data_IF_535645344719
#
_entry.id   IF_535645344719
#
_cell.length_a   1.000
_cell.length_b   1.000
_cell.length_c   1.000
_cell.angle_alpha   90.00
_cell.angle_beta   90.00
_cell.angle_gamma   90.00
#
_symmetry.space_group_name_H-M   'P 1'
#
loop_
_entity.id
_entity.type
_entity.pdbx_description
1 polymer ?
#
# COMPACT_ATOMS: atom_id res chain seq x y z
N UNK A 1 -35.61 -28.48 2.54
CA UNK A 1 -34.40 -27.96 1.66
C UNK A 1 -33.21 -27.74 1.31
N UNK A 2 -33.12 -29.06 0.36
CA UNK A 2 -31.50 -29.89 -0.12
C UNK A 2 -30.45 -29.10 0.62
N UNK A 3 -29.83 -29.15 1.29
CA UNK A 3 -28.41 -28.53 1.84
C UNK A 3 -27.54 -28.54 0.26
N UNK A 4 -26.73 -27.44 -0.06
CA UNK A 4 -26.24 -27.69 -1.45
C UNK A 4 -24.89 -28.33 -0.75
N UNK A 5 -24.67 -29.72 -1.36
CA UNK A 5 -23.57 -30.17 -1.28
C UNK A 5 -22.15 -29.59 -1.32
N UNK A 6 -21.59 -29.56 -0.84
CA UNK A 6 -19.95 -28.90 -0.50
C UNK A 6 -19.09 -29.87 -0.81
N UNK A 7 -18.47 -30.23 -1.45
CA UNK A 7 -17.70 -31.41 -1.46
C UNK A 7 -16.35 -30.94 -0.66
N UNK A 8 -15.59 -29.72 -0.19
CA UNK A 8 -14.75 -29.09 0.03
C UNK A 8 -15.08 -28.14 1.11
N UNK A 9 -14.74 -28.02 1.95
CA UNK A 9 -15.48 -26.73 2.86
C UNK A 9 -13.74 -25.84 3.25
N UNK A 10 -14.03 -24.54 3.06
CA UNK A 10 -12.62 -23.66 2.95
C UNK A 10 -13.02 -22.53 4.27
N UNK A 11 -12.37 -21.82 5.14
CA UNK A 11 -13.07 -21.03 5.87
C UNK A 11 -11.51 -19.72 6.16
N UNK A 12 -12.01 -18.70 5.69
CA UNK A 12 -11.35 -17.38 6.00
C UNK A 12 -11.19 -16.99 7.02
N UNK A 13 -9.58 -16.87 7.45
CA UNK A 13 -9.33 -16.37 9.11
C UNK A 13 -9.00 -15.00 9.05
N UNK A 14 -8.73 -14.18 10.04
CA UNK A 14 -7.97 -13.13 10.29
C UNK A 14 -8.88 -11.82 10.47
N UNK A 15 -8.09 -10.70 10.78
CA UNK A 15 -9.01 -9.39 11.76
C UNK A 15 -9.89 -8.93 10.62
N UNK A 16 -10.50 -8.24 11.02
CA UNK A 16 -11.65 -7.08 10.26
C UNK A 16 -10.43 -6.11 9.50
N UNK A 17 -11.20 -5.98 8.60
CA UNK A 17 -10.69 -5.08 7.14
C UNK A 17 -9.53 -5.72 6.72
N UNK A 18 -9.02 -6.87 7.04
CA UNK A 18 -7.85 -7.58 6.02
C UNK A 18 -7.83 -8.12 4.52
N UNK A 19 -8.96 -7.95 4.42
CA UNK A 19 -9.69 -8.23 2.91
C UNK A 19 -9.61 -9.74 2.56
N UNK A 20 -10.31 -10.29 4.01
CA UNK A 20 -11.00 -11.46 3.48
C UNK A 20 -12.21 -11.87 2.38
N UNK A 21 -12.84 -10.46 2.89
CA UNK A 21 -14.30 -10.73 1.91
C UNK A 21 -14.00 -10.49 0.37
N UNK A 22 -13.62 -9.31 -0.01
CA UNK A 22 -12.31 -8.78 -0.67
C UNK A 22 -12.01 -9.80 -1.89
N UNK A 23 -11.67 -10.91 -1.41
CA UNK A 23 -10.51 -12.02 -1.80
C UNK A 23 -12.06 -12.73 -1.95
N UNK A 24 -12.68 -13.08 -1.35
CA UNK A 24 -13.87 -14.18 -1.34
C UNK A 24 -14.59 -13.43 -3.04
N UNK A 25 -14.67 -12.35 -2.91
CA UNK A 25 -15.11 -11.73 -4.14
C UNK A 25 -15.08 -12.19 -5.38
N UNK A 26 -13.47 -11.62 -5.16
CA UNK A 26 -12.69 -11.45 -6.30
C UNK A 26 -12.57 -12.97 -6.84
N UNK A 27 -12.54 -14.28 -6.01
CA UNK A 27 -12.44 -15.06 -6.40
C UNK A 27 -13.59 -15.86 -7.16
N UNK A 28 -14.65 -15.39 -6.81
CA UNK A 28 -15.86 -16.01 -6.73
C UNK A 28 -16.63 -15.23 -8.14
N UNK A 29 -16.55 -14.45 -7.75
CA UNK A 29 -17.70 -12.86 -8.53
C UNK A 29 -16.43 -12.07 -10.24
N UNK A 30 -14.98 -12.53 -9.49
CA UNK A 30 -14.30 -11.99 -10.50
C UNK A 30 -14.51 -10.42 -10.66
N UNK A 31 -14.99 -10.10 -9.64
CA UNK A 31 -14.98 -8.29 -8.88
C UNK A 31 -14.42 -7.68 -8.01
N UNK A 32 -14.45 -6.44 -7.74
CA UNK A 32 -13.74 -6.04 -6.55
C UNK A 32 -15.18 -5.11 -5.68
N UNK A 33 -15.16 -5.17 -4.56
CA UNK A 33 -16.48 -4.05 -4.65
C UNK A 33 -15.94 -2.81 -3.83
N UNK A 34 -16.52 -1.93 -4.93
CA UNK A 34 -15.78 -0.61 -4.93
C UNK A 34 -16.72 0.36 -4.39
N UNK A 35 -17.58 -0.02 -3.51
CA UNK A 35 -18.50 0.94 -2.86
C UNK A 35 -18.21 0.93 -1.34
N UNK A 36 -19.23 1.53 -0.50
CA UNK A 36 -19.06 1.71 0.73
C UNK A 36 -18.95 0.49 2.10
N UNK A 37 -17.51 0.40 2.59
CA UNK A 37 -17.54 -0.97 2.70
C UNK A 37 -18.53 -1.65 4.02
N UNK A 38 -19.15 -2.69 3.82
CA UNK A 38 -20.12 -3.66 4.92
C UNK A 38 -19.42 -4.48 5.76
N UNK A 39 -19.26 -4.35 6.82
CA UNK A 39 -18.62 -5.26 7.32
C UNK A 39 -19.49 -6.48 7.60
N UNK A 40 -18.40 -7.27 6.80
CA UNK A 40 -19.30 -9.44 7.44
C UNK A 40 -19.65 -9.33 8.78
N UNK A 41 -20.97 -9.95 9.18
CA UNK A 41 -21.55 -10.34 10.33
C UNK A 41 -21.17 -11.85 9.71
N UNK A 42 -20.90 -12.56 11.22
CA UNK A 42 -21.18 -13.62 11.59
C UNK A 42 -19.58 -14.31 10.10
N UNK A 43 -20.48 -15.22 9.93
CA UNK A 43 -19.79 -15.30 8.22
C UNK A 43 -20.53 -15.98 7.40
N UNK A 44 -20.07 -15.32 6.43
CA UNK A 44 -20.80 -15.46 5.13
C UNK A 44 -20.17 -16.80 4.34
N UNK A 45 -21.21 -17.09 3.20
CA UNK A 45 -21.11 -18.48 2.71
C UNK A 45 -21.37 -18.78 1.55
N UNK A 46 -20.65 -18.94 0.66
CA UNK A 46 -20.16 -19.23 -0.69
C UNK A 46 -19.79 -20.45 -1.48
N UNK A 47 -20.65 -21.33 -2.42
CA UNK A 47 -19.82 -22.06 -3.37
C UNK A 47 -19.84 -22.06 -4.62
N UNK A 48 -18.18 -22.38 -4.80
CA UNK A 48 -17.89 -21.98 -6.01
C UNK A 48 -17.91 -23.74 -6.81
N UNK A 49 -18.21 -24.21 -7.93
CA UNK A 49 -17.88 -25.19 -8.58
C UNK A 49 -16.16 -24.88 -9.08
N UNK A 50 -15.48 -26.13 -8.78
CA UNK A 50 -13.84 -25.87 -9.51
C UNK A 50 -13.58 -27.25 -10.04
N UNK A 51 -12.85 -26.71 -10.67
CA UNK A 51 -11.87 -27.85 -11.91
C UNK A 51 -10.96 -28.08 -11.67
N UNK A 52 -10.53 -29.46 -10.51
CA UNK A 52 -9.38 -30.21 -10.26
C UNK A 52 -9.07 -31.17 -10.92
N UNK A 53 -8.17 -31.19 -11.43
CA UNK A 53 -7.84 -32.53 -12.68
C UNK A 53 -9.16 -32.58 -13.75
N UNK A 54 -9.46 -34.17 -13.50
CA UNK A 54 -10.64 -34.93 -14.83
C UNK A 54 -12.33 -34.58 -13.69
N UNK A 55 -11.54 -33.87 -12.32
CA UNK A 55 -12.76 -33.96 -11.86
C UNK A 55 -13.69 -32.68 -11.54
N UNK A 56 -14.84 -32.34 -11.39
CA UNK A 56 -15.85 -31.14 -10.37
C UNK A 56 -16.04 -31.08 -9.22
N UNK A 57 -15.35 -30.06 -8.39
CA UNK A 57 -15.58 -30.56 -6.90
C UNK A 57 -16.59 -28.85 -6.79
N UNK A 58 -17.59 -28.83 -5.68
CA UNK A 58 -18.17 -28.30 -5.13
C UNK A 58 -17.36 -27.34 -4.06
N UNK A 59 -16.37 -26.08 -3.91
CA UNK A 59 -15.95 -25.83 -2.84
C UNK A 59 -16.39 -24.77 -2.36
N UNK A 60 -16.78 -25.00 -0.63
CA UNK A 60 -17.99 -23.91 -0.05
C UNK A 60 -16.36 -22.74 0.67
N UNK A 61 -16.79 -22.01 0.53
CA UNK A 61 -16.21 -20.73 1.16
C UNK A 61 -16.99 -19.91 2.50
N UNK A 62 -16.60 -19.80 3.67
CA UNK A 62 -16.65 -19.10 4.68
C UNK A 62 -16.07 -18.25 4.46
N UNK A 63 -16.68 -16.82 4.39
CA UNK A 63 -15.78 -15.35 4.87
C UNK A 63 -16.46 -15.29 6.13
N UNK A 64 -15.23 -14.95 7.11
CA UNK A 64 -15.85 -14.49 8.57
C UNK A 64 -15.39 -13.10 8.63
N UNK A 65 -16.49 -12.78 9.80
CA UNK A 65 -16.09 -11.13 9.87
C UNK A 65 -14.95 -10.86 10.66
N UNK A 66 -14.00 -11.64 11.45
CA UNK A 66 -12.46 -11.04 12.06
C UNK A 66 -12.57 -10.65 13.26
N UNK A 67 -13.48 -9.88 14.08
CA UNK A 67 -14.10 -9.33 14.70
C UNK A 67 -14.43 -9.88 15.93
N UNK A 68 -13.37 -9.54 17.62
CA UNK A 68 -13.50 -9.89 18.55
C UNK A 68 -14.90 -10.57 19.07
N UNK A 69 -16.10 -9.63 18.62
CA UNK A 69 -17.39 -9.44 18.60
C UNK A 69 -17.95 -10.83 18.36
N UNK A 70 -17.63 -11.67 17.73
CA UNK A 70 -17.89 -12.70 17.32
C UNK A 70 -17.16 -13.87 17.31
N UNK A 71 -16.50 -13.55 18.35
CA UNK A 71 -15.29 -14.98 18.89
C UNK A 71 -16.05 -16.19 19.34
N UNK A 72 -17.20 -15.94 20.20
CA UNK A 72 -17.90 -17.16 20.72
C UNK A 72 -18.61 -18.18 19.60
N UNK A 73 -18.80 -16.88 17.99
CA UNK A 73 -19.38 -18.07 17.59
C UNK A 73 -18.64 -18.73 16.19
N UNK A 74 -17.09 -18.15 16.31
CA UNK A 74 -16.02 -18.77 15.76
C UNK A 74 -15.76 -20.25 15.23
N UNK A 75 -16.20 -21.05 16.60
CA UNK A 75 -15.98 -22.41 16.60
C UNK A 75 -17.23 -23.34 15.72
N UNK A 76 -18.31 -22.81 15.49
CA UNK A 76 -19.70 -23.35 14.49
C UNK A 76 -18.67 -23.19 13.43
N UNK A 77 -18.36 -21.67 12.69
CA UNK A 77 -17.97 -22.03 11.52
C UNK A 77 -16.58 -22.50 11.40
N UNK A 78 -16.08 -22.93 11.77
CA UNK A 78 -14.86 -23.67 11.63
C UNK A 78 -14.87 -25.23 11.95
N UNK A 79 -15.93 -25.78 12.37
CA UNK A 79 -16.34 -27.07 12.17
C UNK A 79 -16.86 -27.80 11.09
N UNK A 80 -15.99 -28.77 10.36
CA UNK A 80 -15.84 -29.41 9.17
C UNK A 80 -15.17 -28.63 8.03
N UNK A 81 -14.64 -28.00 8.67
CA UNK A 81 -13.59 -27.52 7.27
C UNK A 81 -12.34 -28.29 7.07
N UNK A 82 -11.81 -28.61 6.21
CA UNK A 82 -10.79 -28.85 5.29
C UNK A 82 -9.56 -27.90 5.13
N UNK A 83 -9.72 -27.00 4.99
CA UNK A 83 -8.58 -25.88 4.78
C UNK A 83 -9.02 -24.50 5.19
N UNK A 84 -7.82 -23.57 5.24
CA UNK A 84 -8.08 -22.34 6.26
C UNK A 84 -7.24 -21.27 5.68
N UNK A 85 -7.97 -20.23 4.80
CA UNK A 85 -6.69 -18.92 4.11
C UNK A 85 -6.91 -17.79 5.12
N UNK A 86 -5.36 -17.47 6.10
CA UNK A 86 -5.44 -16.55 6.87
C UNK A 86 -5.06 -15.32 5.99
N UNK A 87 -5.70 -14.01 6.37
CA UNK A 87 -5.45 -12.95 5.63
C UNK A 87 -4.80 -12.13 7.15
N UNK A 88 -4.09 -11.37 6.85
CA UNK A 88 -3.59 -10.55 7.60
C UNK A 88 -2.94 -8.53 7.13
N UNK A 89 -3.30 -7.90 7.48
CA UNK A 89 -2.83 -6.35 7.31
C UNK A 89 -1.11 -6.15 7.44
N UNK A 90 -1.34 -5.76 5.66
CA UNK A 90 0.13 -5.21 5.02
C UNK A 90 1.54 -6.04 5.06
N UNK A 91 1.40 -6.90 4.02
CA UNK A 91 2.34 -7.39 3.58
C UNK A 91 2.55 -8.94 2.93
N UNK A 92 1.68 -9.60 3.21
CA UNK A 92 1.51 -11.14 2.47
C UNK A 92 -0.23 -11.61 2.80
N UNK A 93 -0.21 -12.46 1.32
CA UNK A 93 -1.54 -13.77 1.73
C UNK A 93 -0.58 -14.63 2.01
N UNK A 94 -0.89 -15.83 2.99
CA UNK A 94 -0.08 -16.74 2.72
C UNK A 94 -0.90 -18.04 1.95
N UNK A 95 -0.77 -18.92 1.59
CA UNK A 95 -0.93 -20.72 1.05
C UNK A 95 -0.66 -21.16 2.13
N UNK A 96 -1.07 -21.86 3.02
CA UNK A 96 -0.81 -23.11 4.43
C UNK A 96 -1.67 -24.21 3.98
N UNK A 97 -0.64 -25.45 3.26
CA UNK A 97 -0.87 -26.33 3.23
C UNK A 97 -1.05 -27.42 4.43
N UNK A 98 -2.47 -27.61 4.76
CA UNK A 98 -3.02 -28.25 5.61
C UNK A 98 -2.74 -29.21 6.83
N UNK A 99 -1.91 -29.25 7.47
CA UNK A 99 -1.20 -30.56 8.28
C UNK A 99 -0.94 -29.96 9.69
N UNK A 100 -0.75 -28.02 10.37
CA UNK A 100 -0.34 -28.02 11.19
C UNK A 100 -1.24 -26.72 12.31
N UNK A 101 -2.39 -27.02 11.66
CA UNK A 101 -3.68 -25.72 12.05
C UNK A 101 -4.48 -26.22 12.70
N UNK A 102 -4.63 -27.60 12.64
CA UNK A 102 -5.90 -28.40 13.23
C UNK A 102 -6.20 -28.53 14.90
N UNK A 103 -5.03 -28.13 15.52
CA UNK A 103 -5.00 -28.03 16.75
C UNK A 103 -4.97 -26.81 17.65
N UNK A 104 -3.96 -25.52 17.48
CA UNK A 104 -3.35 -24.37 17.96
C UNK A 104 -3.64 -23.88 17.19
N UNK A 105 -3.89 -22.23 17.32
CA UNK A 105 -4.00 -20.81 16.62
C UNK A 105 -2.66 -20.24 16.32
N UNK A 106 -2.41 -19.34 15.54
CA UNK A 106 -1.38 -19.14 15.21
C UNK A 106 -0.29 -18.92 15.96
N UNK A 107 0.02 -18.85 17.08
CA UNK A 107 1.09 -18.76 18.13
C UNK A 107 0.95 -20.46 18.60
N UNK A 108 0.53 -21.39 18.19
CA UNK A 108 0.34 -23.14 18.42
C UNK A 108 0.84 -23.51 16.88
N UNK A 109 0.93 -22.85 15.95
CA UNK A 109 1.32 -23.33 14.53
C UNK A 109 2.76 -22.78 14.51
N UNK A 110 2.89 -21.52 14.35
CA UNK A 110 4.48 -21.31 14.84
C UNK A 110 5.18 -21.46 16.12
N UNK A 111 4.26 -22.13 17.14
CA UNK A 111 5.25 -23.13 18.05
C UNK A 111 5.41 -24.82 17.70
N UNK A 112 4.46 -25.40 16.73
CA UNK A 112 4.37 -26.50 16.40
C UNK A 112 5.56 -26.38 15.31
N UNK A 113 5.57 -25.47 14.13
CA UNK A 113 6.74 -25.34 13.38
C UNK A 113 7.65 -25.16 13.91
N UNK A 114 8.31 -24.41 14.89
CA UNK A 114 9.27 -24.64 15.70
C UNK A 114 9.87 -25.73 16.61
N UNK A 115 8.62 -26.34 16.89
CA UNK A 115 8.61 -27.29 17.75
C UNK A 115 9.44 -28.74 16.64
N UNK A 116 8.79 -28.94 15.51
CA UNK A 116 9.46 -29.44 14.39
C UNK A 116 10.80 -28.68 13.48
N UNK A 117 10.89 -27.89 14.10
CA UNK A 117 12.86 -27.62 13.27
C UNK A 117 12.30 -27.17 12.21
N UNK A 118 11.14 -26.79 11.85
CA UNK A 118 10.83 -25.95 10.18
C UNK A 118 11.13 -24.83 10.91
N UNK A 119 12.43 -24.40 9.78
CA UNK A 119 12.43 -23.06 9.35
C UNK A 119 11.40 -21.79 9.55
N UNK A 120 11.52 -20.83 10.21
CA UNK A 120 10.51 -19.97 9.87
C UNK A 120 11.02 -18.43 9.51
N UNK A 121 12.11 -18.88 9.10
CA UNK A 121 13.04 -17.41 8.48
C UNK A 121 13.13 -17.75 6.97
N UNK A 122 12.71 -16.67 6.18
CA UNK A 122 13.21 -16.92 4.67
C UNK A 122 13.03 -15.27 4.27
N UNK A 123 14.46 -15.23 3.50
CA UNK A 123 14.89 -14.02 2.87
C UNK A 123 14.20 -13.96 1.59
N UNK A 124 13.63 -12.17 1.04
CA UNK A 124 13.49 -12.06 0.31
C UNK A 124 14.59 -11.33 -0.89
N UNK A 125 14.45 -11.57 -1.90
CA UNK A 125 15.33 -10.77 -2.76
C UNK A 125 15.14 -10.18 -4.11
N UNK A 126 14.88 -9.05 -4.53
CA UNK A 126 14.53 -8.66 -5.40
C UNK A 126 15.52 -7.16 -6.47
N UNK A 127 15.97 -7.88 -7.85
CA UNK A 127 16.82 -6.88 -8.61
C UNK A 127 16.17 -6.46 -9.47
N UNK A 128 16.24 -5.03 -9.95
CA UNK A 128 15.48 -4.22 -10.90
C UNK A 128 16.04 -4.87 -12.24
N UNK A 129 15.45 -5.48 -13.38
CA UNK A 129 15.84 -6.01 -14.24
C UNK A 129 16.11 -4.70 -15.07
N UNK A 130 17.12 -5.11 -16.21
CA UNK A 130 17.35 -4.13 -17.41
C UNK A 130 17.48 -2.98 -17.07
N UNK A 131 18.46 -2.54 -15.96
CA UNK A 131 19.14 -1.33 -15.79
C UNK A 131 20.75 -1.54 -16.48
N UNK A 132 21.30 -0.80 -17.38
CA UNK A 132 22.35 -0.61 -17.41
C UNK A 132 22.82 0.64 -18.72
N UNK A 133 23.31 2.08 -18.54
CA UNK A 133 23.64 2.93 -18.95
C UNK A 133 25.04 3.12 -18.80
N UNK A 134 25.79 2.75 -20.39
CA UNK A 134 27.06 3.50 -20.79
C UNK A 134 27.09 4.89 -21.39
N UNK A 135 28.04 5.79 -20.25
CA UNK A 135 28.79 7.03 -20.61
C UNK A 135 29.55 7.51 -21.85
N UNK A 136 30.07 6.25 -22.40
CA UNK A 136 31.45 6.23 -23.18
C UNK A 136 30.33 6.70 -24.89
N UNK A 137 29.39 5.47 -24.86
CA UNK A 137 28.40 5.26 -26.04
C UNK A 137 26.90 6.49 -25.89
N UNK A 138 26.77 6.98 -24.62
CA UNK A 138 25.42 7.72 -24.16
C UNK A 138 24.55 7.02 -24.62
N UNK A 139 24.47 5.34 -24.27
CA UNK A 139 22.66 4.42 -24.43
C UNK A 139 23.02 3.83 -23.71
N UNK A 140 21.75 3.18 -23.49
CA UNK A 140 21.04 2.14 -22.55
C UNK A 140 19.95 2.83 -21.61
N UNK A 141 20.06 1.79 -21.14
CA UNK A 141 18.10 2.44 -19.70
C UNK A 141 19.07 2.68 -18.38
N UNK A 142 19.13 3.70 -18.18
CA UNK A 142 19.58 4.08 -16.72
C UNK A 142 18.18 4.86 -15.57
N UNK A 143 17.10 4.13 -16.13
CA UNK A 143 16.03 4.30 -15.19
C UNK A 143 15.25 3.50 -15.12
N UNK A 144 14.57 2.41 -14.75
CA UNK A 144 13.50 1.91 -14.62
C UNK A 144 12.10 2.17 -14.90
N UNK A 145 11.50 3.65 -14.58
CA UNK A 145 10.30 4.65 -15.29
C UNK A 145 10.64 5.85 -14.57
N UNK A 146 9.80 6.67 -15.52
CA UNK A 146 9.81 8.35 -14.56
C UNK A 146 8.39 8.56 -14.23
N UNK A 147 8.40 9.22 -13.22
CA UNK A 147 7.29 10.44 -12.91
C UNK A 147 7.33 11.53 -13.18
N UNK A 148 6.27 11.65 -13.27
CA UNK A 148 5.65 13.00 -14.00
C UNK A 148 5.07 14.15 -13.54
N UNK A 149 4.77 15.37 -13.44
CA UNK A 149 4.33 16.20 -12.91
C UNK A 149 4.06 17.45 -13.15
N UNK A 150 3.62 18.35 -12.59
CA UNK A 150 2.93 19.77 -13.02
C UNK A 150 2.77 20.61 -12.43
N UNK A 151 3.19 21.71 -11.83
CA UNK A 151 2.92 22.43 -10.87
C UNK A 151 2.66 23.62 -11.21
N UNK A 152 1.73 24.55 -10.49
CA UNK A 152 1.27 26.08 -11.27
C UNK A 152 1.22 26.69 -9.69
N UNK A 153 2.16 28.24 -9.57
CA UNK A 153 1.84 28.97 -8.32
C UNK A 153 1.59 30.51 -8.65
N UNK A 154 1.23 30.48 -8.17
CA UNK A 154 0.60 32.12 -8.22
C UNK A 154 1.17 32.58 -6.72
N UNK A 155 1.56 33.71 -6.88
CA UNK A 155 2.55 34.75 -5.96
C UNK A 155 2.60 36.09 -6.03
N UNK A 156 2.23 37.08 -4.91
CA UNK A 156 2.33 38.19 -4.67
C UNK A 156 3.36 38.71 -4.06
N UNK A 157 3.85 39.57 -4.64
CA UNK A 157 5.57 40.01 -4.15
C UNK A 157 4.83 41.79 -4.08
N UNK A 158 5.85 42.06 -3.04
CA UNK A 158 5.54 43.41 -2.31
C UNK A 158 7.28 43.97 -2.82
N UNK A 159 6.84 45.23 -4.18
CA UNK A 159 7.91 45.92 -4.65
C UNK A 159 8.63 46.85 -3.35
N UNK A 160 8.14 47.03 -2.47
CA UNK A 160 9.27 48.07 -1.74
C UNK A 160 10.23 47.36 -0.50
N UNK A 161 9.65 45.92 -0.64
CA UNK A 161 10.03 44.81 0.88
C UNK A 161 10.89 43.92 -0.15
N UNK A 162 10.25 43.53 -1.44
CA UNK A 162 11.13 42.35 -1.54
C UNK A 162 10.44 40.78 -0.76
N UNK A 163 9.31 41.60 0.08
CA UNK A 163 8.99 40.00 0.78
C UNK A 163 7.80 39.52 -0.32
N UNK A 164 7.35 38.10 -0.34
CA UNK A 164 6.18 37.76 -0.96
C UNK A 164 5.58 36.92 -0.50
N UNK A 165 4.37 36.44 -0.78
CA UNK A 165 3.01 35.41 -0.05
C UNK A 165 2.39 34.60 -1.95
N UNK A 166 2.77 33.47 -1.13
CA UNK A 166 2.41 32.30 -1.54
C UNK A 166 0.61 32.13 -1.70
N UNK A 167 -0.17 32.75 -2.66
CA UNK A 167 -1.23 32.36 -2.90
C UNK A 167 -2.40 31.36 -3.41
N UNK A 168 -1.58 30.78 -4.55
CA UNK A 168 -2.15 29.29 -4.86
C UNK A 168 -1.12 28.44 -5.52
N UNK A 169 -1.29 26.95 -5.25
CA UNK A 169 -0.36 26.51 -5.67
C UNK A 169 -1.05 24.97 -5.85
N UNK A 170 -1.57 25.02 -7.03
CA UNK A 170 -2.12 23.58 -8.06
C UNK A 170 -0.80 22.48 -8.47
N UNK A 171 -0.95 21.35 -8.13
CA UNK A 171 0.03 20.51 -8.85
C UNK A 171 -0.61 19.03 -8.92
N UNK A 172 -0.57 18.43 -10.00
CA UNK A 172 -1.00 17.27 -10.70
C UNK A 172 0.36 16.18 -11.16
N UNK A 173 0.46 15.42 -10.43
CA UNK A 173 1.22 14.13 -10.05
C UNK A 173 1.22 12.83 -10.66
N UNK A 174 1.77 12.21 -11.72
CA UNK A 174 1.75 10.87 -11.81
C UNK A 174 2.17 9.99 -10.94
N UNK A 175 1.52 9.21 -10.47
CA UNK A 175 2.39 8.47 -9.19
C UNK A 175 1.85 6.91 -9.70
N UNK A 176 1.15 6.61 -10.79
CA UNK A 176 0.44 5.70 -11.11
C UNK A 176 -0.80 5.38 -10.09
N UNK A 177 -1.13 3.80 -9.81
CA UNK A 177 -1.45 3.52 -8.45
C UNK A 177 -1.02 3.43 -7.91
N UNK A 178 -0.99 4.79 -6.88
CA UNK A 178 -0.87 4.78 -5.55
C UNK A 178 -1.16 3.32 -4.57
N UNK A 179 -0.45 3.12 -3.99
CA UNK A 179 -0.37 2.22 -2.46
C UNK A 179 -1.05 2.74 -1.50
N UNK A 180 -1.07 4.00 -1.12
CA UNK A 180 -1.63 4.69 -0.15
C UNK A 180 -1.65 6.03 -0.45
N UNK A 181 -2.83 6.59 -1.08
CA UNK A 181 -2.93 8.02 -1.02
C UNK A 181 -2.65 8.84 -0.67
N UNK A 182 -3.05 9.07 0.56
CA UNK A 182 -3.00 9.12 2.02
C UNK A 182 -1.07 9.83 2.24
N UNK A 183 -0.25 8.97 2.06
CA UNK A 183 1.27 9.35 2.20
C UNK A 183 1.66 9.83 0.76
N UNK A 184 1.15 9.33 -0.49
CA UNK A 184 1.65 9.64 -1.77
C UNK A 184 1.52 11.28 -1.48
N UNK A 185 -0.13 11.73 -1.48
CA UNK A 185 -0.15 12.87 -1.25
C UNK A 185 0.55 14.28 -0.22
N UNK A 186 1.40 13.26 1.53
CA UNK A 186 2.02 14.15 1.63
C UNK A 186 3.26 14.20 1.25
N UNK A 187 3.77 13.11 0.52
CA UNK A 187 5.24 13.04 0.25
C UNK A 187 5.14 14.57 -1.05
N UNK A 188 4.35 14.58 -2.27
CA UNK A 188 4.16 15.62 -2.43
C UNK A 188 4.05 16.95 -2.28
N UNK A 189 3.40 17.38 -1.01
CA UNK A 189 3.23 18.70 -0.46
C UNK A 189 4.56 18.71 0.48
N UNK A 190 5.12 17.46 0.92
CA UNK A 190 6.41 17.88 1.46
C UNK A 190 7.53 18.42 0.52
N UNK A 191 7.44 17.63 -0.57
CA UNK A 191 8.71 17.70 -1.63
C UNK A 191 8.60 19.23 -2.17
N UNK A 192 7.45 19.86 -2.44
CA UNK A 192 6.86 21.13 -3.07
C UNK A 192 7.31 21.86 -1.98
N UNK A 193 6.70 21.51 -0.73
CA UNK A 193 7.61 22.71 0.27
C UNK A 193 8.78 23.25 0.82
N UNK A 194 9.64 22.04 0.40
CA UNK A 194 10.99 22.01 0.54
C UNK A 194 11.61 22.34 -0.53
N UNK A 195 11.61 22.36 -1.86
CA UNK A 195 11.35 23.04 -2.87
C UNK A 195 11.04 24.70 -3.02
N UNK A 196 9.95 24.95 -2.10
CA UNK A 196 9.66 26.12 -1.95
C UNK A 196 10.79 26.91 -1.27
N UNK A 197 11.06 26.36 -0.47
CA UNK A 197 12.19 26.93 0.92
C UNK A 197 13.62 26.85 0.13
N UNK A 198 14.11 25.94 -0.63
CA UNK A 198 15.34 25.85 -1.26
C UNK A 198 15.42 26.70 -2.42
N UNK A 199 14.27 27.45 -3.14
CA UNK A 199 14.15 28.61 -3.80
C UNK A 199 13.98 30.24 -3.48
N UNK A 200 13.30 30.04 -2.31
CA UNK A 200 13.02 31.50 -1.78
C UNK A 200 13.58 31.92 -0.36
N UNK A 201 13.34 31.08 0.54
CA UNK A 201 13.86 31.05 1.79
C UNK A 201 15.39 30.53 2.39
N UNK A 202 15.72 29.23 1.98
CA UNK A 202 16.87 28.93 2.37
C UNK A 202 18.33 29.53 1.76
N UNK A 203 19.05 30.28 2.84
CA UNK A 203 20.17 30.74 2.32
C UNK A 203 21.30 30.10 3.40
N UNK A 204 22.57 29.71 2.60
CA UNK A 204 23.76 29.48 3.17
C UNK A 204 24.48 30.21 3.05
N UNK A 205 25.33 31.30 4.38
CA UNK A 205 26.16 32.34 4.04
C UNK A 205 27.57 31.99 4.54
N UNK A 206 28.50 31.91 3.73
CA UNK A 206 29.64 31.61 4.47
C UNK A 206 30.69 33.03 4.17
N UNK A 207 31.65 33.06 5.35
CA UNK A 207 32.51 33.96 5.43
C UNK A 207 33.60 33.55 4.05
N UNK A 208 34.25 34.69 3.72
CA UNK A 208 35.67 34.58 3.21
C UNK A 208 36.67 33.45 3.20
N UNK A 209 36.51 33.19 4.32
CA UNK A 209 37.44 32.25 5.04
C UNK A 209 36.28 31.18 5.01
N UNK A 210 35.38 30.60 4.07
CA UNK A 210 34.80 29.38 3.94
C UNK A 210 34.05 28.89 5.62
N UNK A 211 34.08 29.61 6.57
CA UNK A 211 33.39 29.43 7.51
C UNK A 211 31.67 29.51 7.54
N UNK A 212 31.10 28.21 7.77
CA UNK A 212 28.93 28.59 7.42
C UNK A 212 28.89 29.58 8.64
N UNK A 213 28.14 30.37 8.26
CA UNK A 213 27.30 31.56 9.64
C UNK A 213 26.25 30.97 9.73
N UNK A 214 25.39 30.53 9.05
CA UNK A 214 23.55 30.42 9.12
C UNK A 214 23.77 28.80 10.01
N UNK A 215 24.44 28.90 11.23
CA UNK A 215 24.25 27.49 12.00
C UNK A 215 23.21 26.72 12.68
N UNK A 216 22.09 27.54 12.20
CA UNK A 216 20.74 27.38 13.20
C UNK A 216 19.73 27.90 12.93
N UNK A 217 18.14 27.51 13.28
CA UNK A 217 16.87 28.36 13.34
C UNK A 217 16.71 29.87 13.12
N UNK A 218 17.55 30.28 14.22
CA UNK A 218 17.93 31.81 13.83
C UNK A 218 18.12 32.57 12.72
N UNK A 219 19.24 31.47 12.51
CA UNK A 219 20.01 32.26 10.81
C UNK A 219 19.59 31.37 9.37
N UNK A 220 19.44 30.43 9.69
CA UNK A 220 18.60 29.85 8.77
C UNK A 220 17.40 29.08 8.77
N UNK A 221 16.36 30.06 7.80
CA UNK A 221 15.21 29.70 7.61
C UNK A 221 14.42 28.94 6.17
N UNK A 222 13.91 27.60 7.54
CA UNK A 222 13.15 26.92 6.48
C UNK A 222 11.84 27.74 6.35
N UNK A 223 10.72 26.76 5.16
CA UNK A 223 9.45 27.18 5.32
C UNK A 223 8.57 27.02 6.79
N UNK A 224 8.02 27.72 7.17
CA UNK A 224 6.90 27.47 8.33
C UNK A 224 5.78 27.88 7.70
N UNK A 225 4.91 27.37 8.63
CA UNK A 225 3.12 27.64 8.52
C UNK A 225 2.80 28.59 7.61
N UNK A 226 3.20 30.04 7.71
CA UNK A 226 2.86 31.22 7.30
C UNK A 226 3.38 31.32 5.35
N UNK A 227 4.20 30.54 5.05
CA UNK A 227 4.65 30.42 4.25
C UNK A 227 4.06 29.07 3.11
N UNK A 228 3.35 28.78 3.35
CA UNK A 228 2.47 27.50 2.65
C UNK A 228 1.73 28.10 1.77
N UNK A 229 0.85 27.81 0.68
CA UNK A 229 0.11 28.67 0.10
C UNK A 229 -1.15 28.56 0.77
N UNK A 230 -1.96 29.71 0.39
CA UNK A 230 -2.97 29.95 0.94
C UNK A 230 -3.94 29.00 0.83
N UNK A 231 -4.08 28.57 -0.84
CA UNK A 231 -4.88 27.59 -1.08
C UNK A 231 -3.82 26.59 -2.06
N UNK A 232 -3.59 25.68 -1.40
CA UNK A 232 -2.50 24.27 -1.93
C UNK A 232 -3.55 22.97 -2.61
N UNK A 233 -3.66 22.43 -3.67
CA UNK A 233 -4.43 21.35 -4.29
C UNK A 233 -3.71 20.34 -4.91
N UNK A 234 -3.29 19.35 -4.51
CA UNK A 234 -2.80 18.30 -4.76
C UNK A 234 -3.79 16.72 -5.59
N UNK A 235 -3.26 16.83 -6.80
CA UNK A 235 -4.41 15.43 -7.40
C UNK A 235 -3.08 14.73 -8.11
N UNK A 236 -3.86 13.92 -7.80
CA UNK A 236 -3.05 12.11 -8.63
C UNK A 236 -3.29 11.98 -9.94
N UNK A 237 -2.62 11.72 -10.75
CA UNK A 237 -3.10 11.43 -11.99
C UNK A 237 -3.95 10.33 -12.29
N UNK A 238 -5.29 10.40 -12.15
CA UNK A 238 -6.23 8.74 -13.00
C UNK A 238 -5.49 7.91 -13.86
N UNK A 239 -5.96 6.97 -13.91
CA UNK A 239 -5.98 5.56 -14.89
C UNK A 239 -4.81 5.65 -15.90
N UNK A 240 -3.40 6.04 -14.80
CA UNK A 240 -2.07 5.86 -15.15
C UNK A 240 -0.98 5.11 -14.48
N UNK A 241 -1.38 3.45 -14.88
CA UNK A 241 -0.90 2.34 -14.01
C UNK A 241 0.51 1.84 -14.83
N UNK A 242 1.34 1.63 -13.98
CA UNK A 242 3.11 1.39 -14.43
C UNK A 242 3.07 -0.02 -14.18
N UNK A 243 3.18 -1.28 -15.62
CA UNK A 243 3.16 -2.60 -15.13
C UNK A 243 4.46 -2.52 -14.97
N UNK A 244 5.35 -1.57 -14.19
CA UNK A 244 7.42 -2.04 -14.56
C UNK A 244 7.53 -2.18 -12.75
N UNK A 245 6.30 -2.09 -12.21
CA UNK A 245 6.59 -1.80 -10.56
C UNK A 245 5.27 -2.29 -9.56
N UNK A 246 5.60 -2.50 -8.64
CA UNK A 246 4.44 -3.49 -8.10
C UNK A 246 3.05 -2.82 -7.59
N UNK A 247 2.21 -3.56 -8.07
CA UNK A 247 0.56 -2.93 -8.12
C UNK A 247 0.21 -1.95 -8.81
N UNK A 248 1.06 -1.37 -10.05
CA UNK A 248 1.32 -0.63 -11.07
C UNK A 248 1.62 0.99 -10.14
N UNK A 249 2.36 0.46 -9.19
CA UNK A 249 2.44 2.51 -8.31
C UNK A 249 3.44 2.56 -9.06
N UNK A 250 4.06 4.01 -8.76
CA UNK A 250 5.02 4.73 -8.79
C UNK A 250 5.45 5.29 -7.34
N UNK A 251 6.92 5.75 -7.61
CA UNK A 251 7.81 6.26 -6.42
C UNK A 251 7.87 7.74 -7.33
N UNK A 252 7.61 8.48 -6.01
CA UNK A 252 7.20 9.81 -6.17
C UNK A 252 8.53 10.75 -5.40
N UNK A 253 10.07 10.31 -6.40
CA UNK A 253 11.56 10.79 -6.06
C UNK A 253 12.15 12.21 -6.55
#
# INVERSE_FOLDING_TARGET
MSAMRVDAKVVMLGKESVGKTSLVERYVHHRFLVGPYQNTIGAAFVAKPIQVGEKVITLGIWDTAGSERYEAMSRIYYRGARAAIVCYGSSLARFLCSELIQSRGLTGSVRAAYFNRVNLSANGFYKTPDLGYDFETNSGRAFNYFTYGVACSEVEIDCLTGAHKNLSTTIVMDVGHSLNPAIDIGQVEGAFMQGVGLFTLEELHYSPQGVLLTRGPGSYKIPGFGDIPTKLTVSLLRDAPNDKAIFASKHDR
#
